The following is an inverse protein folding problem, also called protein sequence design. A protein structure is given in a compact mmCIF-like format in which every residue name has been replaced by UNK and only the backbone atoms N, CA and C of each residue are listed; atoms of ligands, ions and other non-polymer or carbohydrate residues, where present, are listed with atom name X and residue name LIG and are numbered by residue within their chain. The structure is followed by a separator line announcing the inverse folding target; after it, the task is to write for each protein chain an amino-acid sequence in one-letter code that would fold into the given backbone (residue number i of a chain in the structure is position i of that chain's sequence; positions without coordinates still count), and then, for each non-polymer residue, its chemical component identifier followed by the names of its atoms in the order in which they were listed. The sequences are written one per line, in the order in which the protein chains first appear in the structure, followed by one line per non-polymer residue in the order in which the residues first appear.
data_IF_667551578379
#
_entry.id   IF_667551578379
#
_cell.length_a   1.000
_cell.length_b   1.000
_cell.length_c   1.000
_cell.angle_alpha   90.00
_cell.angle_beta   90.00
_cell.angle_gamma   90.00
#
_symmetry.space_group_name_H-M   'P 1'
#
loop_
_entity.id
_entity.type
_entity.pdbx_description
1 polymer ?
#
# COMPACT_ATOMS: atom_id res chain seq x y z
N UNK A 1 -33.04 -48.69 -10.69
CA UNK A 1 -32.92 -48.11 -11.18
C UNK A 1 -31.06 -47.70 -11.12
N UNK A 2 -30.25 -48.77 -12.44
CA UNK A 2 -28.68 -48.21 -12.32
C UNK A 2 -28.34 -47.14 -13.32
N UNK A 3 -28.26 -46.09 -12.75
CA UNK A 3 -27.66 -45.10 -13.33
C UNK A 3 -26.72 -45.39 -13.81
N UNK A 4 -26.19 -45.86 -15.13
CA UNK A 4 -25.68 -46.04 -16.66
C UNK A 4 -24.79 -44.72 -16.95
N UNK A 5 -23.70 -44.05 -15.75
CA UNK A 5 -23.20 -43.28 -16.51
C UNK A 5 -21.75 -43.80 -17.19
N UNK A 6 -21.49 -43.13 -18.49
CA UNK A 6 -20.46 -43.42 -19.16
C UNK A 6 -19.00 -43.21 -18.67
N UNK A 7 -18.05 -43.63 -18.59
CA UNK A 7 -17.03 -43.21 -17.42
C UNK A 7 -16.44 -42.18 -18.42
N UNK A 8 -16.06 -40.83 -17.68
CA UNK A 8 -15.49 -39.74 -17.98
C UNK A 8 -14.21 -39.89 -18.74
N UNK A 9 -13.83 -39.47 -20.15
CA UNK A 9 -12.80 -39.98 -20.95
C UNK A 9 -11.74 -38.69 -20.15
N UNK A 10 -10.35 -39.47 -20.34
CA UNK A 10 -9.25 -38.46 -19.59
C UNK A 10 -9.21 -37.33 -20.15
N UNK A 11 -9.44 -37.44 -21.80
CA UNK A 11 -9.41 -35.99 -22.02
C UNK A 11 -9.85 -35.17 -21.81
N UNK A 12 -11.44 -35.00 -21.50
CA UNK A 12 -12.44 -34.08 -20.67
C UNK A 12 -11.78 -33.67 -19.20
N UNK A 13 -10.78 -34.32 -18.64
CA UNK A 13 -10.78 -34.40 -17.21
C UNK A 13 -9.06 -33.31 -17.73
N UNK A 14 -8.32 -33.78 -18.45
CA UNK A 14 -6.91 -33.23 -19.37
C UNK A 14 -7.90 -31.52 -19.44
N UNK A 15 -9.07 -31.25 -20.21
CA UNK A 15 -9.29 -30.19 -20.74
C UNK A 15 -10.13 -29.56 -19.67
N UNK A 16 -10.68 -29.94 -18.46
CA UNK A 16 -10.83 -29.22 -17.55
C UNK A 16 -9.66 -28.60 -16.78
N UNK A 17 -8.78 -29.33 -16.25
CA UNK A 17 -7.69 -28.78 -15.69
C UNK A 17 -7.23 -27.78 -16.34
N UNK A 18 -6.56 -28.06 -17.60
CA UNK A 18 -5.61 -27.25 -18.41
C UNK A 18 -7.30 -25.81 -18.48
N UNK A 19 -8.03 -25.49 -18.46
CA UNK A 19 -8.74 -24.45 -17.96
C UNK A 19 -8.93 -23.99 -16.93
N UNK A 20 -9.04 -24.64 -15.68
CA UNK A 20 -8.83 -24.34 -14.12
C UNK A 20 -7.47 -23.49 -14.11
N UNK A 21 -6.61 -23.91 -14.61
CA UNK A 21 -4.84 -23.47 -14.87
C UNK A 21 -5.58 -21.93 -15.57
N UNK A 22 -5.92 -21.84 -16.48
CA UNK A 22 -5.98 -20.72 -17.35
C UNK A 22 -7.00 -20.18 -16.59
N UNK A 23 -7.60 -20.08 -15.47
CA UNK A 23 -8.59 -18.76 -15.08
C UNK A 23 -7.99 -18.74 -13.63
N UNK A 24 -6.90 -19.56 -13.09
CA UNK A 24 -6.28 -19.17 -11.96
C UNK A 24 -5.50 -17.51 -11.95
N UNK A 25 -5.39 -17.25 -13.12
CA UNK A 25 -4.64 -15.69 -12.96
C UNK A 25 -5.45 -14.91 -13.21
N UNK A 26 -6.67 -14.56 -13.18
CA UNK A 26 -7.43 -13.31 -12.91
C UNK A 26 -7.50 -13.29 -11.41
N UNK A 27 -7.15 -13.54 -10.31
CA UNK A 27 -7.00 -13.38 -9.13
C UNK A 27 -5.53 -12.15 -8.93
N UNK A 28 -4.95 -12.24 -9.99
CA UNK A 28 -3.37 -11.71 -9.90
C UNK A 28 -3.39 -10.48 -11.02
N UNK A 29 -5.16 -9.72 -11.21
CA UNK A 29 -4.88 -9.06 -11.99
C UNK A 29 -5.36 -7.62 -11.44
N UNK A 30 -6.12 -8.06 -10.11
CA UNK A 30 -6.05 -7.07 -9.00
C UNK A 30 -5.28 -6.98 -7.98
N UNK A 31 -4.16 -6.78 -8.28
CA UNK A 31 -3.37 -6.50 -7.18
C UNK A 31 -3.57 -4.97 -7.60
N UNK A 32 -3.40 -4.33 -5.62
CA UNK A 32 -2.65 -2.92 -5.60
C UNK A 32 -1.35 -2.38 -5.64
N UNK A 33 -1.10 -2.25 -6.62
CA UNK A 33 0.46 -1.57 -6.89
C UNK A 33 1.21 -1.22 -5.95
N UNK A 34 0.74 -0.04 -4.73
CA UNK A 34 0.74 0.50 -4.22
C UNK A 34 -0.62 1.35 -2.56
N UNK A 35 -0.15 1.10 -1.41
CA UNK A 35 -0.92 1.62 -0.35
C UNK A 35 -0.08 2.86 0.50
N UNK A 36 -1.06 4.11 0.41
CA UNK A 36 -0.66 5.05 1.13
C UNK A 36 -1.36 5.55 2.20
N UNK A 37 -1.08 6.27 3.14
CA UNK A 37 -1.63 6.83 4.84
C UNK A 37 -1.63 8.24 4.97
N UNK A 38 -2.23 8.43 5.85
CA UNK A 38 -1.97 9.72 6.45
C UNK A 38 -0.89 9.92 7.73
N UNK A 39 -0.01 10.14 8.17
CA UNK A 39 0.28 10.22 9.14
C UNK A 39 0.21 11.63 9.79
N UNK A 40 -0.45 11.62 10.96
CA UNK A 40 -1.15 12.95 11.89
C UNK A 40 -0.36 12.70 12.79
N UNK A 41 -0.01 14.01 13.22
CA UNK A 41 1.16 13.94 14.50
C UNK A 41 0.11 14.91 15.50
N UNK A 42 -1.15 14.99 15.51
CA UNK A 42 -1.98 15.86 16.65
C UNK A 42 -2.55 14.78 16.83
N UNK A 43 -2.35 14.44 18.38
CA UNK A 43 -2.21 13.44 19.39
C UNK A 43 -1.69 13.65 20.67
N UNK A 44 -1.87 13.06 21.56
CA UNK A 44 -1.34 12.65 23.34
C UNK A 44 -0.90 11.79 23.55
N UNK A 45 -0.89 10.44 22.52
CA UNK A 45 -1.05 8.66 22.82
C UNK A 45 -0.25 8.49 22.27
N UNK A 46 0.66 9.30 20.66
CA UNK A 46 1.12 8.79 19.27
C UNK A 46 2.02 7.63 19.92
N UNK A 47 2.42 7.11 19.32
CA UNK A 47 3.86 6.00 19.56
C UNK A 47 4.97 6.94 18.32
N UNK A 48 6.44 6.82 19.21
CA UNK A 48 7.70 7.53 18.75
C UNK A 48 7.75 7.23 17.01
N UNK A 49 8.06 8.31 15.97
CA UNK A 49 8.36 7.75 14.99
C UNK A 49 8.93 6.56 14.10
N UNK A 50 9.83 6.22 15.10
CA UNK A 50 10.51 4.97 14.58
C UNK A 50 9.53 3.75 14.94
N UNK A 51 9.14 3.80 15.60
CA UNK A 51 7.85 3.04 16.02
C UNK A 51 7.17 2.84 14.82
N UNK A 52 6.43 4.22 14.58
CA UNK A 52 5.58 4.04 12.99
C UNK A 52 5.69 3.63 12.00
N UNK A 53 7.34 3.91 11.46
CA UNK A 53 7.63 3.54 10.48
C UNK A 53 8.13 2.14 10.59
N UNK A 54 8.43 1.37 11.54
CA UNK A 54 8.22 0.08 11.90
C UNK A 54 7.08 -0.47 11.39
N UNK A 55 5.68 -0.31 12.36
CA UNK A 55 4.34 -0.59 12.21
C UNK A 55 3.91 -0.87 10.72
N UNK A 56 4.54 0.67 9.65
CA UNK A 56 3.81 0.94 8.76
C UNK A 56 4.41 -0.28 7.48
N UNK A 57 5.78 -0.19 7.76
CA UNK A 57 6.27 -1.33 7.12
C UNK A 57 5.57 -2.79 7.08
N UNK A 58 5.87 -3.30 7.85
CA UNK A 58 5.31 -4.64 8.64
C UNK A 58 4.18 -4.50 7.83
N UNK A 59 2.65 -3.76 7.63
CA UNK A 59 1.55 -3.64 6.95
C UNK A 59 1.36 -3.55 5.43
N UNK A 60 3.05 -3.02 4.86
CA UNK A 60 3.66 -3.03 3.37
C UNK A 60 2.78 -2.14 2.97
N UNK A 61 2.35 -1.03 3.97
CA UNK A 61 2.37 0.16 2.93
C UNK A 61 3.34 0.76 3.06
N UNK A 62 3.48 1.41 1.22
CA UNK A 62 4.78 1.94 0.88
C UNK A 62 4.83 3.57 0.53
N UNK A 63 3.66 4.39 1.25
CA UNK A 63 3.71 5.36 1.17
C UNK A 63 3.02 6.05 2.17
N UNK A 64 3.58 7.40 2.91
CA UNK A 64 2.57 8.30 3.90
C UNK A 64 3.01 9.65 3.52
N UNK A 65 2.11 10.37 3.78
CA UNK A 65 1.48 11.59 4.05
C UNK A 65 2.26 12.30 5.05
N UNK A 66 3.18 13.41 5.37
CA UNK A 66 3.12 14.31 6.70
C UNK A 66 2.75 15.63 6.45
N UNK A 67 2.67 16.57 7.55
CA UNK A 67 1.76 17.69 7.19
C UNK A 67 2.69 18.52 7.27
N UNK A 68 4.08 18.94 8.09
CA UNK A 68 5.08 19.76 8.46
C UNK A 68 6.09 19.13 7.95
N UNK A 69 7.38 19.35 8.49
CA UNK A 69 8.55 19.07 8.49
C UNK A 69 9.62 18.99 9.28
N UNK A 70 8.82 18.04 9.83
CA UNK A 70 9.82 17.21 12.00
C UNK A 70 10.79 16.87 11.11
N UNK A 71 11.63 16.94 11.22
CA UNK A 71 12.97 16.37 11.76
C UNK A 71 13.30 15.30 12.30
N UNK A 72 12.86 15.06 13.27
CA UNK A 72 12.44 13.70 14.13
C UNK A 72 11.46 12.15 12.64
N UNK A 73 10.43 12.67 12.56
CA UNK A 73 9.57 12.15 11.43
C UNK A 73 11.02 11.74 10.15
N UNK A 74 10.87 13.10 9.60
CA UNK A 74 11.61 13.00 8.30
C UNK A 74 13.19 11.80 8.44
N UNK A 75 14.25 12.08 9.59
CA UNK A 75 15.20 11.19 9.82
C UNK A 75 14.53 9.61 10.02
N UNK A 76 13.48 9.50 10.80
CA UNK A 76 13.09 8.20 11.22
C UNK A 76 12.55 7.21 9.61
N UNK A 77 11.75 7.94 8.72
CA UNK A 77 11.43 7.63 7.53
C UNK A 77 12.70 7.52 6.12
N UNK A 78 14.17 8.06 6.89
CA UNK A 78 14.21 7.76 6.15
C UNK A 78 14.88 6.39 5.61
N UNK A 79 15.51 5.73 4.50
CA UNK A 79 16.01 4.68 4.04
C UNK A 79 14.86 4.04 4.68
N UNK A 80 13.75 4.25 4.65
CA UNK A 80 12.67 3.19 4.91
C UNK A 80 12.39 2.27 4.07
N UNK A 81 12.11 2.98 3.12
CA UNK A 81 11.71 2.61 1.51
C UNK A 81 9.59 3.09 1.39
N UNK A 82 9.71 3.88 2.52
CA UNK A 82 8.50 4.40 2.27
C UNK A 82 8.61 5.91 1.49
N UNK A 83 7.73 6.29 0.62
CA UNK A 83 7.75 7.05 -0.11
C UNK A 83 6.64 8.43 0.93
N UNK A 84 7.42 9.34 0.87
CA UNK A 84 6.57 10.21 2.14
C UNK A 84 6.74 11.59 0.96
N UNK A 85 5.25 11.94 1.48
CA UNK A 85 4.83 13.07 0.42
C UNK A 85 4.59 14.20 2.10
N UNK A 86 5.64 15.25 1.77
CA UNK A 86 5.60 16.37 2.81
C UNK A 86 4.76 17.55 2.51
N UNK A 87 4.09 17.64 2.97
CA UNK A 87 2.91 19.71 2.96
C UNK A 87 3.50 20.79 3.39
N UNK A 88 3.11 21.35 2.91
CA UNK A 88 3.22 23.16 3.20
C UNK A 88 2.11 23.63 4.44
N UNK A 89 2.71 23.60 5.26
CA UNK A 89 1.42 24.48 6.73
C UNK A 89 0.23 25.48 5.74
N UNK A 90 -0.68 25.18 6.08
CA UNK A 90 -1.37 26.21 5.29
C UNK A 90 -1.17 27.55 6.03
N UNK A 91 -0.48 27.96 7.40
CA UNK A 91 -0.10 29.17 7.69
C UNK A 91 1.11 30.15 6.93
N UNK A 92 1.85 29.04 6.05
CA UNK A 92 3.29 29.06 5.02
C UNK A 92 2.83 29.66 4.15
N UNK A 93 1.36 29.35 3.70
CA UNK A 93 1.36 29.23 2.35
C UNK A 93 1.40 30.95 1.94
N UNK A 94 0.87 32.01 2.58
CA UNK A 94 1.53 33.29 2.34
C UNK A 94 2.61 33.77 1.75
N UNK A 95 3.73 33.38 2.88
CA UNK A 95 5.42 33.77 2.55
C UNK A 95 5.45 32.53 1.55
N UNK A 96 5.40 31.47 1.01
CA UNK A 96 5.57 31.08 -0.48
C UNK A 96 4.60 31.84 -1.45
N UNK A 97 4.13 32.95 -1.58
CA UNK A 97 3.70 33.55 -2.44
C UNK A 97 4.42 34.46 -2.73
N UNK A 98 5.66 34.69 -2.15
CA UNK A 98 6.95 36.35 -2.21
C UNK A 98 7.65 35.45 -2.62
N UNK A 99 8.56 35.36 -3.71
CA UNK A 99 9.59 34.80 -3.87
C UNK A 99 10.60 34.95 -3.55
N UNK A 100 11.06 36.48 -2.29
CA UNK A 100 11.64 36.66 -2.03
C UNK A 100 12.01 36.25 -0.47
N UNK A 101 10.71 35.63 0.14
CA UNK A 101 10.83 34.61 1.68
C UNK A 101 10.31 33.45 1.17
N UNK A 102 9.83 32.81 0.10
CA UNK A 102 10.29 31.58 -0.26
C UNK A 102 11.38 30.84 -0.39
#
# INVERSE_FOLDING_TARGET
MKFGGRPIPAISILQFFVLSLSFSEIGTLMRVESLGINYGQVGNNLPPPETVTTLIRSLRITKARIYDTNPDVLGAFANSGVELIVTVENDMLATLTDPQQA
#
